data_IF_548645039898
#
_entry.id   IF_548645039898
#
_cell.length_a   1.000
_cell.length_b   1.000
_cell.length_c   1.000
_cell.angle_alpha   90.00
_cell.angle_beta   90.00
_cell.angle_gamma   90.00
#
_symmetry.space_group_name_H-M   'P 1'
#
loop_
_entity.id
_entity.type
_entity.pdbx_description
1 polymer ?
#
# COMPACT_ATOMS: atom_id res chain seq x y z
N UNK A 1 -47.53 7.99 18.21
CA UNK A 1 -46.68 8.83 19.42
C UNK A 1 -46.21 7.43 20.11
N UNK A 2 -44.66 7.36 20.25
CA UNK A 2 -44.34 6.03 20.91
C UNK A 2 -43.34 6.77 22.08
N UNK A 3 -43.65 7.09 23.37
CA UNK A 3 -43.38 7.31 24.62
C UNK A 3 -41.76 6.46 25.15
N UNK A 4 -40.53 7.80 25.13
CA UNK A 4 -39.48 7.31 25.91
C UNK A 4 -39.66 6.88 27.42
N UNK A 5 -38.87 6.26 27.94
CA UNK A 5 -38.85 5.83 29.33
C UNK A 5 -37.49 5.92 29.65
N UNK A 6 -37.63 6.90 30.76
CA UNK A 6 -36.48 7.15 31.61
C UNK A 6 -35.83 6.31 32.22
N UNK A 7 -34.14 5.68 31.79
CA UNK A 7 -33.46 4.67 32.79
C UNK A 7 -32.37 5.47 33.21
N UNK A 8 -32.54 5.03 34.60
CA UNK A 8 -31.66 5.41 35.47
C UNK A 8 -30.13 4.28 35.63
N UNK A 9 -28.91 4.58 34.83
CA UNK A 9 -28.13 4.20 35.03
C UNK A 9 -27.32 3.81 36.57
N UNK A 10 -27.07 2.59 37.25
CA UNK A 10 -26.70 2.48 38.47
C UNK A 10 -25.22 1.88 38.83
N UNK A 11 -24.73 2.16 39.17
CA UNK A 11 -23.54 1.25 39.64
C UNK A 11 -24.19 -0.38 40.58
N UNK A 12 -24.11 -1.30 39.87
CA UNK A 12 -23.99 -2.51 40.69
C UNK A 12 -23.52 -2.94 41.75
N UNK A 13 -22.47 -2.40 41.71
CA UNK A 13 -21.26 -3.18 43.11
C UNK A 13 -21.95 -2.03 44.39
N UNK A 14 -22.32 -0.69 44.39
CA UNK A 14 -22.06 0.19 45.00
C UNK A 14 -23.70 0.86 45.32
N UNK A 15 -24.51 0.63 44.37
CA UNK A 15 -26.20 0.97 43.83
C UNK A 15 -25.99 2.91 44.04
N UNK A 16 -24.86 3.51 43.30
CA UNK A 16 -25.07 4.68 43.05
C UNK A 16 -25.87 5.35 41.87
N UNK A 17 -26.11 6.37 41.48
CA UNK A 17 -27.22 6.81 40.65
C UNK A 17 -26.02 7.40 39.58
N UNK A 18 -25.32 6.91 38.54
CA UNK A 18 -24.21 7.21 37.52
C UNK A 18 -24.77 8.15 36.51
N UNK A 19 -26.14 8.13 36.14
CA UNK A 19 -26.76 9.59 35.48
C UNK A 19 -28.59 8.81 34.71
N UNK A 20 -28.73 9.33 33.61
CA UNK A 20 -30.07 8.88 33.52
C UNK A 20 -29.70 9.19 31.42
N UNK A 21 -30.38 8.04 30.97
CA UNK A 21 -30.34 7.49 29.70
C UNK A 21 -31.93 7.41 29.41
N UNK A 22 -31.82 8.08 27.84
CA UNK A 22 -33.25 7.97 26.94
C UNK A 22 -33.01 6.83 26.02
N UNK A 23 -33.56 5.74 26.67
CA UNK A 23 -33.67 4.41 25.66
C UNK A 23 -34.87 4.22 24.51
N UNK A 24 -33.79 4.31 23.30
CA UNK A 24 -34.93 4.44 22.01
C UNK A 24 -35.72 3.32 21.82
N UNK A 25 -36.84 2.64 21.69
CA UNK A 25 -36.50 1.14 21.76
C UNK A 25 -35.71 0.35 20.39
N UNK A 26 -35.35 0.97 19.42
CA UNK A 26 -34.56 0.57 18.50
C UNK A 26 -33.11 0.22 18.35
N UNK A 27 -32.60 0.38 19.91
CA UNK A 27 -31.21 0.20 20.13
C UNK A 27 -31.18 -1.08 21.15
N UNK A 28 -32.48 -2.07 20.73
CA UNK A 28 -31.81 -3.64 21.38
C UNK A 28 -30.98 -4.17 20.31
N UNK A 29 -29.97 -4.93 20.11
CA UNK A 29 -29.34 -5.66 20.20
C UNK A 29 -27.85 -5.42 18.70
N UNK A 30 -27.22 -4.44 18.85
CA UNK A 30 -26.24 -4.11 17.84
C UNK A 30 -24.99 -5.19 17.86
N UNK A 31 -25.22 -6.33 17.49
CA UNK A 31 -24.08 -7.44 17.51
C UNK A 31 -22.82 -6.53 17.45
N UNK A 32 -22.01 -7.32 17.80
CA UNK A 32 -20.35 -6.79 17.93
C UNK A 32 -19.76 -6.59 16.23
N UNK A 33 -20.05 -7.49 15.46
CA UNK A 33 -19.65 -7.45 14.09
C UNK A 33 -20.62 -6.36 13.18
N UNK A 34 -21.49 -5.74 13.71
CA UNK A 34 -22.54 -4.31 13.30
C UNK A 34 -21.81 -3.37 13.54
N UNK A 35 -20.73 -3.22 15.30
CA UNK A 35 -20.68 -1.85 16.05
C UNK A 35 -18.70 -2.33 15.68
N UNK A 36 -18.56 -3.75 15.06
CA UNK A 36 -17.48 -3.19 14.24
C UNK A 36 -17.48 -2.72 13.03
N UNK A 37 -18.41 -3.53 11.98
CA UNK A 37 -18.48 -3.05 10.27
C UNK A 37 -18.53 -1.36 11.05
N UNK A 38 -19.87 -1.15 11.42
CA UNK A 38 -19.67 0.67 11.26
C UNK A 38 -18.51 1.52 11.78
N UNK A 39 -17.60 0.88 12.80
CA UNK A 39 -16.22 1.14 12.87
C UNK A 39 -15.19 1.06 11.55
N UNK A 40 -15.25 0.54 10.99
CA UNK A 40 -14.80 -0.02 10.13
C UNK A 40 -15.43 1.03 8.81
N UNK A 41 -16.51 1.26 8.45
CA UNK A 41 -16.97 2.02 7.95
C UNK A 41 -16.76 3.79 8.40
N UNK A 42 -16.76 3.62 9.57
CA UNK A 42 -15.91 5.29 9.87
C UNK A 42 -14.54 5.56 10.02
N UNK A 43 -13.49 4.68 9.92
CA UNK A 43 -12.08 4.38 9.76
C UNK A 43 -11.63 4.55 8.29
N UNK A 44 -12.74 3.61 6.88
CA UNK A 44 -12.39 4.15 5.89
C UNK A 44 -12.66 5.24 5.46
N UNK A 45 -14.16 5.95 5.91
CA UNK A 45 -14.87 7.28 5.45
C UNK A 45 -13.41 8.38 5.89
N UNK A 46 -12.65 7.99 6.73
CA UNK A 46 -11.35 8.91 7.13
C UNK A 46 -10.30 8.88 6.89
N UNK A 47 -10.13 8.18 5.90
CA UNK A 47 -9.29 7.83 5.43
C UNK A 47 -8.84 8.52 3.97
N UNK A 48 -7.72 10.26 4.32
CA UNK A 48 -8.22 10.99 3.37
C UNK A 48 -6.86 11.01 2.68
N UNK A 49 -5.83 9.85 2.42
CA UNK A 49 -4.82 10.01 1.81
C UNK A 49 -5.03 9.40 0.67
N UNK A 50 -4.31 9.87 -0.38
CA UNK A 50 -4.21 9.85 -1.53
C UNK A 50 -3.29 8.25 -1.77
N UNK A 51 -4.11 7.75 -2.80
CA UNK A 51 -3.03 6.02 -3.41
C UNK A 51 -4.10 5.85 -4.63
N UNK A 52 -3.32 5.00 -5.22
CA UNK A 52 -4.06 4.06 -6.53
C UNK A 52 -3.94 2.61 -5.68
N UNK A 53 -4.23 1.45 -6.56
CA UNK A 53 -4.18 0.23 -6.71
C UNK A 53 -3.98 -0.04 -7.95
N UNK A 54 -2.91 -1.29 -7.02
CA UNK A 54 -2.78 -2.34 -8.18
C UNK A 54 -2.80 -3.85 -8.02
N UNK A 55 -3.44 -4.39 -9.02
CA UNK A 55 -3.85 -5.86 -8.91
C UNK A 55 -2.56 -7.05 -8.86
N UNK A 56 -3.21 -7.27 -7.89
CA UNK A 56 -1.70 -8.27 -7.32
C UNK A 56 -0.79 -9.32 -8.14
N UNK A 57 -2.06 -9.84 -9.21
CA UNK A 57 -2.20 -11.22 -9.78
C UNK A 57 -1.38 -10.36 -11.46
N UNK A 58 -2.05 -9.23 -11.94
CA UNK A 58 -2.39 -8.79 -13.17
C UNK A 58 -0.99 -8.00 -13.02
N UNK A 59 -0.56 -7.62 -12.13
CA UNK A 59 0.84 -6.87 -12.28
C UNK A 59 2.03 -7.83 -12.49
N UNK A 60 1.45 -9.54 -11.90
CA UNK A 60 2.77 -10.37 -12.37
C UNK A 60 3.28 -10.23 -13.87
N UNK A 61 2.65 -10.29 -14.70
CA UNK A 61 3.00 -10.07 -16.32
C UNK A 61 3.86 -8.62 -16.36
N UNK A 62 3.20 -7.92 -16.18
CA UNK A 62 4.00 -6.70 -16.16
C UNK A 62 5.37 -6.70 -15.53
N UNK A 63 5.66 -7.30 -13.96
CA UNK A 63 7.05 -7.68 -13.99
C UNK A 63 7.70 -8.70 -14.74
N UNK A 64 7.17 -9.50 -15.60
CA UNK A 64 7.92 -10.64 -16.40
C UNK A 64 7.99 -9.72 -17.65
N UNK A 65 7.76 -8.41 -17.77
CA UNK A 65 7.90 -8.08 -19.84
C UNK A 65 8.64 -6.96 -19.17
N UNK A 66 8.97 -6.33 -18.22
CA UNK A 66 9.62 -5.17 -18.11
C UNK A 66 10.83 -5.24 -17.29
N UNK A 67 11.95 -4.48 -17.87
CA UNK A 67 12.81 -3.82 -16.90
C UNK A 67 12.82 -3.56 -15.92
N UNK A 68 13.86 -4.01 -14.59
CA UNK A 68 13.35 -3.15 -13.42
C UNK A 68 13.89 -1.49 -13.17
N UNK A 69 14.51 -1.24 -13.97
CA UNK A 69 14.63 0.61 -13.74
C UNK A 69 13.15 0.55 -14.91
N UNK A 70 12.48 0.09 -16.26
CA UNK A 70 11.36 0.65 -16.19
C UNK A 70 9.97 0.41 -15.01
N UNK A 71 10.08 -0.75 -14.14
CA UNK A 71 8.97 -0.94 -13.19
C UNK A 71 9.40 0.33 -12.09
N UNK A 72 10.25 0.59 -12.14
CA UNK A 72 10.81 1.93 -11.31
C UNK A 72 9.84 2.81 -11.70
N UNK A 73 10.26 3.49 -12.45
CA UNK A 73 9.72 4.24 -13.38
C UNK A 73 8.13 4.29 -13.36
N UNK A 74 7.06 2.91 -13.40
CA UNK A 74 5.82 2.60 -13.84
C UNK A 74 5.12 3.08 -12.44
N UNK A 75 6.12 2.30 -11.29
CA UNK A 75 5.61 2.52 -9.66
C UNK A 75 5.43 4.47 -9.69
N UNK A 76 6.82 5.15 -10.19
CA UNK A 76 6.64 6.67 -9.73
C UNK A 76 5.16 7.23 -10.64
N UNK A 77 5.34 6.52 -11.84
CA UNK A 77 4.07 7.20 -12.75
C UNK A 77 2.88 7.08 -12.32
N UNK A 78 2.32 5.96 -11.75
CA UNK A 78 0.85 5.57 -10.92
C UNK A 78 1.04 6.87 -10.03
N UNK A 79 2.37 7.34 -9.89
CA UNK A 79 1.52 8.20 -8.69
C UNK A 79 0.88 9.68 -9.02
N UNK A 80 0.86 9.34 -10.81
CA UNK A 80 0.20 10.73 -11.19
C UNK A 80 -1.19 10.32 -11.71
N UNK A 81 -1.65 9.38 -11.60
CA UNK A 81 -3.17 8.69 -11.85
C UNK A 81 -4.51 9.90 -11.27
N UNK A 82 -5.12 10.07 -12.10
CA UNK A 82 -6.33 10.82 -11.86
C UNK A 82 -7.66 9.62 -11.24
N UNK A 83 -8.29 10.05 -10.43
CA UNK A 83 -9.58 9.29 -9.87
C UNK A 83 -10.41 9.04 -10.53
N UNK A 84 -10.84 7.61 -10.62
CA UNK A 84 -11.68 7.19 -11.73
C UNK A 84 -11.60 6.93 -13.11
N UNK A 85 -10.95 8.38 -13.86
CA UNK A 85 -10.30 7.83 -15.02
C UNK A 85 -8.86 6.94 -15.67
N UNK A 86 -8.54 7.58 -14.30
CA UNK A 86 -6.43 6.62 -14.90
C UNK A 86 -5.60 7.72 -15.62
N UNK A 87 -6.78 8.63 -16.13
CA UNK A 87 -5.77 9.50 -17.15
C UNK A 87 -4.44 9.90 -16.01
N UNK A 88 -3.09 10.40 -16.63
CA UNK A 88 -1.80 10.89 -16.47
C UNK A 88 -1.87 12.74 -16.27
N UNK A 89 -1.39 12.83 -14.99
CA UNK A 89 -1.88 14.52 -14.49
C UNK A 89 -0.44 14.95 -14.31
N UNK A 90 0.13 16.08 -15.04
CA UNK A 90 1.00 16.52 -14.66
C UNK A 90 1.48 17.57 -13.81
N UNK A 91 2.35 18.10 -13.53
CA UNK A 91 2.76 19.05 -12.49
C UNK A 91 1.68 20.18 -12.35
N UNK A 92 1.25 20.41 -13.10
CA UNK A 92 0.36 21.51 -13.74
C UNK A 92 -1.37 21.56 -13.43
N UNK A 93 -1.60 19.85 -12.84
CA UNK A 93 -2.62 19.73 -12.94
C UNK A 93 -3.56 19.39 -14.34
N UNK A 94 -2.92 19.58 -15.24
CA UNK A 94 -3.43 19.20 -16.76
C UNK A 94 -3.29 17.82 -17.35
N UNK A 95 -4.02 16.95 -18.22
CA UNK A 95 -4.15 15.74 -18.48
C UNK A 95 -2.29 16.26 -19.42
N UNK A 96 -1.83 14.78 -19.14
CA UNK A 96 -0.56 14.73 -20.30
C UNK A 96 -1.10 14.01 -21.15
N UNK A 97 -0.54 14.69 -22.19
CA UNK A 97 -1.50 15.00 -23.75
C UNK A 97 -0.14 14.49 -24.61
N UNK A 98 1.16 14.73 -24.01
CA UNK A 98 2.50 14.56 -24.80
C UNK A 98 3.50 13.74 -23.48
N UNK A 99 4.14 12.64 -24.76
CA UNK A 99 5.11 11.96 -23.67
C UNK A 99 5.91 12.93 -23.15
N UNK A 100 6.42 14.23 -23.79
CA UNK A 100 7.01 15.19 -22.70
C UNK A 100 6.37 15.79 -21.78
N UNK A 101 5.21 15.56 -21.26
CA UNK A 101 4.56 15.90 -19.96
C UNK A 101 5.07 14.75 -19.25
N UNK A 102 5.17 13.35 -19.70
CA UNK A 102 5.81 12.36 -19.04
C UNK A 102 7.34 12.48 -17.78
N UNK A 103 8.34 12.83 -18.93
CA UNK A 103 9.00 13.29 -19.60
C UNK A 103 9.54 14.62 -18.10
N UNK A 104 8.98 15.78 -18.06
CA UNK A 104 9.11 16.47 -17.33
C UNK A 104 8.72 16.38 -15.78
N UNK A 105 7.02 15.38 -15.78
CA UNK A 105 6.80 14.65 -14.52
C UNK A 105 7.92 13.90 -13.91
N UNK A 106 8.00 13.08 -14.53
CA UNK A 106 9.26 12.24 -14.11
C UNK A 106 10.94 12.63 -13.82
N UNK A 107 11.27 13.81 -14.45
CA UNK A 107 12.29 14.30 -14.54
C UNK A 107 13.35 13.77 -14.94
N UNK A 108 12.87 13.23 -15.81
CA UNK A 108 14.34 12.27 -17.04
C UNK A 108 14.31 12.35 -18.23
N UNK A 109 15.46 12.06 -18.70
CA UNK A 109 16.10 12.60 -19.94
C UNK A 109 15.31 11.91 -20.95
N UNK A 110 14.90 12.45 -22.49
CA UNK A 110 14.16 12.45 -23.58
C UNK A 110 14.60 10.96 -24.02
N UNK A 111 15.88 10.50 -23.91
CA UNK A 111 16.54 9.49 -23.85
C UNK A 111 15.77 8.45 -23.14
N UNK A 112 15.68 8.25 -22.59
CA UNK A 112 15.28 8.01 -21.13
C UNK A 112 13.66 7.57 -21.26
N UNK A 113 13.18 8.81 -21.38
CA UNK A 113 11.28 8.83 -21.75
C UNK A 113 11.21 7.85 -23.11
N UNK A 114 12.04 8.03 -24.17
CA UNK A 114 11.41 7.54 -25.26
C UNK A 114 11.62 6.05 -25.17
N UNK A 115 12.64 5.17 -24.40
CA UNK A 115 12.74 3.69 -23.92
C UNK A 115 11.28 3.32 -23.17
N UNK A 116 11.59 4.31 -22.06
CA UNK A 116 9.93 3.90 -21.39
C UNK A 116 8.47 3.61 -21.89
N UNK A 117 8.60 5.07 -22.27
CA UNK A 117 6.99 5.14 -23.16
C UNK A 117 6.61 3.99 -23.79
N UNK A 118 7.91 3.50 -25.33
CA UNK A 118 8.07 2.58 -26.35
C UNK A 118 8.28 1.66 -25.08
N UNK A 119 8.41 0.88 -24.11
CA UNK A 119 8.17 -0.61 -23.34
C UNK A 119 7.04 -0.38 -22.45
N UNK A 120 6.65 0.40 -22.20
CA UNK A 120 5.09 0.92 -21.51
C UNK A 120 3.88 0.28 -22.43
N UNK A 121 4.33 1.40 -23.67
CA UNK A 121 3.43 1.35 -24.93
C UNK A 121 3.35 -0.30 -25.60
N UNK A 122 4.05 -1.13 -25.98
CA UNK A 122 4.33 -1.88 -26.59
C UNK A 122 3.65 -3.40 -25.99
N UNK A 123 3.91 -3.19 -24.52
CA UNK A 123 3.55 -4.05 -23.30
C UNK A 123 1.54 -3.69 -23.10
N UNK A 124 0.84 -2.93 -23.83
CA UNK A 124 -0.25 -2.46 -23.25
C UNK A 124 -0.53 -1.69 -21.87
N UNK A 125 0.57 -1.25 -21.12
CA UNK A 125 0.50 -0.92 -19.66
C UNK A 125 -0.07 0.74 -20.21
N UNK A 126 0.65 1.25 -20.58
CA UNK A 126 0.26 2.64 -21.21
C UNK A 126 -0.51 2.34 -22.79
N UNK A 127 -1.11 3.70 -22.16
CA UNK A 127 -2.33 3.96 -23.55
C UNK A 127 -2.56 5.17 -24.18
N UNK A 128 -2.45 5.56 -25.13
CA UNK A 128 -3.07 6.48 -26.01
C UNK A 128 -4.62 6.88 -26.20
N UNK A 129 -4.86 7.20 -25.22
CA UNK A 129 -6.92 7.21 -25.45
C UNK A 129 -7.18 8.76 -25.63
N UNK A 130 -8.35 9.17 -26.52
CA UNK A 130 -8.61 10.46 -26.65
C UNK A 130 -9.03 11.42 -25.41
N UNK A 131 -7.74 12.25 -25.63
CA UNK A 131 -7.82 12.94 -24.37
C UNK A 131 -6.25 12.74 -23.87
N UNK A 132 -5.70 11.90 -23.92
CA UNK A 132 -4.13 11.70 -23.48
C UNK A 132 -3.55 10.31 -23.44
N UNK A 133 -2.77 10.04 -22.14
CA UNK A 133 -2.16 8.55 -21.83
C UNK A 133 -2.84 8.84 -20.35
N UNK A 134 -3.26 7.19 -20.21
CA UNK A 134 -3.64 6.64 -18.90
C UNK A 134 -2.96 5.09 -18.84
N UNK A 135 -2.64 5.09 -17.77
CA UNK A 135 -2.42 3.39 -17.05
C UNK A 135 -3.30 2.93 -17.32
N UNK A 136 -3.15 1.57 -17.73
CA UNK A 136 -4.32 0.40 -18.31
C UNK A 136 -4.67 0.26 -16.72
N UNK A 137 -5.94 0.17 -16.86
CA UNK A 137 -6.86 -0.46 -15.62
C UNK A 137 -6.92 -1.48 -15.17
N UNK A 138 -6.34 -2.48 -15.98
CA UNK A 138 -6.28 -3.94 -15.45
C UNK A 138 -5.32 -4.11 -14.54
N UNK A 139 -4.08 -3.15 -14.56
CA UNK A 139 -2.63 -3.57 -13.87
C UNK A 139 -2.73 -2.17 -12.57
N UNK A 140 -3.34 -1.06 -13.06
CA UNK A 140 -3.43 -0.07 -11.60
C UNK A 140 -4.82 0.79 -12.33
N UNK A 141 -4.95 1.07 -11.03
CA UNK A 141 -6.75 1.75 -10.90
C UNK A 141 -6.24 2.61 -9.66
N UNK A 142 -7.40 4.27 -10.12
CA UNK A 142 -7.48 4.67 -8.59
C UNK A 142 -8.83 5.43 -8.88
N UNK A 143 -9.18 5.02 -7.73
CA UNK A 143 -10.94 4.66 -7.63
C UNK A 143 -11.55 4.04 -6.27
N UNK A 144 -12.66 3.29 -6.29
CA UNK A 144 -13.17 2.44 -5.49
C UNK A 144 -12.86 1.26 -6.01
N UNK A 145 -12.67 0.63 -4.79
CA UNK A 145 -11.91 -1.01 -5.00
C UNK A 145 -13.13 -2.20 -3.85
N UNK A 146 -13.40 -2.67 -4.79
CA UNK A 146 -14.28 -4.16 -3.96
C UNK A 146 -13.49 -5.29 -4.19
N UNK A 147 -12.33 -5.28 -4.67
CA UNK A 147 -11.66 -6.57 -4.73
C UNK A 147 -11.02 -6.81 -3.48
N UNK A 148 -10.76 -7.96 -3.04
CA UNK A 148 -9.67 -8.06 -1.87
C UNK A 148 -7.89 -8.52 -2.68
N UNK A 149 -8.00 -8.72 -3.76
CA UNK A 149 -6.58 -8.82 -4.39
C UNK A 149 -5.74 -7.46 -4.64
N UNK A 150 -5.87 -7.21 -4.50
CA UNK A 150 -5.33 -5.43 -4.47
C UNK A 150 -4.62 -4.89 -3.60
N UNK A 151 -3.06 -4.10 -3.77
CA UNK A 151 -2.61 -3.58 -3.02
C UNK A 151 -2.81 -1.61 -2.82
N UNK A 152 -2.53 -1.07 -1.95
CA UNK A 152 -2.80 0.13 -1.76
C UNK A 152 -1.29 0.96 -2.04
N UNK A 153 -1.30 1.86 -3.43
CA UNK A 153 -0.03 2.39 -3.31
C UNK A 153 -0.21 4.23 -2.97
N UNK A 154 0.51 4.31 -1.44
CA UNK A 154 0.24 5.96 -1.33
C UNK A 154 1.08 6.64 -2.22
N UNK A 155 0.10 7.91 -2.34
CA UNK A 155 1.08 8.82 -3.35
C UNK A 155 2.04 9.32 -2.42
N UNK A 156 1.88 9.94 -1.67
CA UNK A 156 2.61 10.95 -0.69
C UNK A 156 3.98 10.63 -0.76
N UNK A 157 3.87 9.45 0.26
CA UNK A 157 4.90 8.60 0.58
C UNK A 157 6.09 7.64 -0.40
N UNK A 158 5.37 7.50 -1.06
CA UNK A 158 5.77 6.82 -2.65
C UNK A 158 6.83 8.51 -3.83
N UNK A 159 6.20 9.03 -3.47
CA UNK A 159 6.73 10.43 -4.26
C UNK A 159 7.94 11.08 -3.57
N UNK A 160 8.05 10.54 -2.22
CA UNK A 160 9.23 10.54 -1.67
C UNK A 160 10.19 10.05 -1.88
N UNK A 161 9.85 8.36 -1.61
CA UNK A 161 10.71 7.62 -1.82
C UNK A 161 11.66 7.62 -3.44
N UNK A 162 10.68 8.17 -4.41
CA UNK A 162 11.45 8.24 -5.29
C UNK A 162 12.22 9.51 -5.60
N UNK A 163 12.72 10.42 -5.09
CA UNK A 163 13.41 11.33 -4.43
C UNK A 163 14.92 10.77 -3.91
N UNK A 164 14.51 9.58 -3.33
CA UNK A 164 16.01 9.17 -2.18
C UNK A 164 16.43 7.96 -2.92
N UNK A 165 15.16 7.23 -3.80
CA UNK A 165 16.38 5.54 -4.07
C UNK A 165 15.99 5.75 -5.43
N UNK A 166 16.76 5.00 -6.18
CA UNK A 166 16.98 4.64 -7.39
C UNK A 166 16.01 3.95 -8.10
N UNK A 167 15.57 4.42 -9.44
CA UNK A 167 14.68 3.44 -10.29
C UNK A 167 14.91 2.20 -10.21
N UNK A 168 15.97 1.60 -10.38
CA UNK A 168 16.04 -0.01 -9.69
C UNK A 168 15.72 -0.46 -9.23
N UNK A 169 15.92 0.49 -7.08
CA UNK A 169 15.98 0.17 -6.01
C UNK A 169 14.44 0.26 -6.31
N UNK A 170 13.34 1.03 -6.98
CA UNK A 170 11.84 1.45 -7.00
C UNK A 170 11.28 -0.08 -7.62
N UNK A 171 11.95 -0.32 -8.43
CA UNK A 171 11.12 -1.25 -9.51
C UNK A 171 11.54 -2.53 -8.89
N UNK A 172 12.25 -3.13 -8.07
CA UNK A 172 12.50 -4.10 -7.42
C UNK A 172 11.67 -4.55 -6.24
N UNK A 173 11.53 -3.10 -5.36
CA UNK A 173 10.03 -2.97 -5.05
C UNK A 173 9.24 -2.74 -5.25
N UNK A 174 8.41 -2.88 -6.42
CA UNK A 174 7.43 -2.82 -7.34
C UNK A 174 7.24 -4.43 -7.34
N UNK A 175 8.64 -5.30 -7.71
CA UNK A 175 8.47 -6.80 -7.93
C UNK A 175 7.59 -8.11 -6.68
N UNK A 176 7.84 -6.93 -5.66
CA UNK A 176 7.71 -7.53 -4.26
C UNK A 176 5.80 -7.38 -4.03
N UNK A 177 5.79 -6.38 -4.74
CA UNK A 177 3.85 -6.51 -4.29
C UNK A 177 3.21 -7.33 -4.63
N UNK A 178 3.41 -8.14 -5.49
CA UNK A 178 2.63 -9.66 -5.26
C UNK A 178 2.65 -10.04 -4.00
N UNK A 179 3.48 -9.98 -3.37
CA UNK A 179 3.58 -10.82 -2.20
C UNK A 179 3.51 -10.19 -1.01
N UNK A 180 2.91 -9.57 -1.16
CA UNK A 180 2.81 -8.76 0.42
C UNK A 180 1.60 -9.69 0.87
N UNK A 181 1.26 -9.90 1.91
CA UNK A 181 0.41 -10.57 3.14
C UNK A 181 -0.78 -9.69 3.34
N UNK A 182 -2.08 -9.69 3.33
CA UNK A 182 -3.18 -8.79 3.97
C UNK A 182 -3.39 -8.39 4.88
N UNK A 183 -2.90 -9.65 6.08
CA UNK A 183 -3.40 -8.66 6.79
C UNK A 183 -2.02 -8.28 7.82
N UNK A 184 -0.72 -9.32 7.62
CA UNK A 184 0.60 -9.03 8.12
C UNK A 184 1.60 -7.81 7.55
N UNK A 185 1.10 -7.48 6.27
CA UNK A 185 1.97 -6.69 5.33
C UNK A 185 3.82 -7.23 5.29
N UNK A 186 3.86 -8.64 5.59
CA UNK A 186 4.92 -9.57 5.56
C UNK A 186 4.80 -9.84 4.09
N UNK A 187 6.57 -9.95 3.19
CA UNK A 187 6.18 -10.64 1.98
C UNK A 187 6.68 -12.03 2.00
N UNK A 188 5.57 -13.07 1.65
CA UNK A 188 5.87 -14.31 1.20
C UNK A 188 5.25 -15.03 0.11
N UNK A 189 5.39 -16.62 -0.10
CA UNK A 189 4.78 -16.29 -0.91
C UNK A 189 3.07 -17.35 -0.91
N UNK A 190 2.60 -17.25 -0.35
CA UNK A 190 1.05 -17.67 0.00
C UNK A 190 0.97 -15.99 0.92
N UNK A 191 0.81 -15.06 -0.39
CA UNK A 191 -0.21 -13.74 -0.03
C UNK A 191 -1.67 -13.66 0.90
N UNK A 192 -2.42 -14.72 0.41
CA UNK A 192 -3.86 -14.47 0.49
C UNK A 192 -4.17 -15.61 2.24
N UNK A 193 -2.65 -16.41 2.56
CA UNK A 193 -3.09 -17.12 3.48
C UNK A 193 -4.12 -16.27 4.71
N UNK A 194 -4.81 -16.97 5.11
CA UNK A 194 -5.92 -16.84 6.18
C UNK A 194 -5.07 -17.49 7.58
N UNK A 195 -5.00 -18.49 7.30
CA UNK A 195 -4.63 -18.92 9.22
C UNK A 195 -2.85 -18.52 9.02
N UNK A 196 -2.23 -17.76 10.03
CA UNK A 196 -1.29 -16.74 10.48
C UNK A 196 -0.24 -17.90 10.65
N UNK A 197 -0.39 -19.45 11.02
CA UNK A 197 0.41 -20.70 10.75
C UNK A 197 1.19 -21.33 9.69
N UNK A 198 0.17 -21.20 8.84
CA UNK A 198 0.53 -21.49 7.32
C UNK A 198 1.99 -20.29 6.68
N UNK A 199 1.80 -18.78 7.24
CA UNK A 199 2.10 -18.47 6.12
C UNK A 199 3.49 -18.12 6.06
N UNK A 200 4.21 -18.61 4.77
CA UNK A 200 5.11 -18.95 4.74
C UNK A 200 5.91 -17.57 3.87
N UNK A 201 7.02 -17.44 5.06
CA UNK A 201 7.59 -16.16 4.29
C UNK A 201 8.79 -16.11 3.37
N UNK A 202 9.11 -14.83 2.65
CA UNK A 202 10.07 -15.47 1.43
C UNK A 202 11.64 -14.93 2.04
N UNK A 203 12.89 -15.60 1.97
CA UNK A 203 13.93 -15.34 2.90
C UNK A 203 14.64 -14.59 1.28
N UNK A 204 16.16 -14.20 1.46
CA UNK A 204 16.74 -13.78 0.37
C UNK A 204 17.04 -14.83 -0.30
N UNK A 205 16.73 -16.40 -0.46
CA UNK A 205 17.46 -16.89 -1.56
C UNK A 205 15.89 -17.41 -2.38
N UNK A 206 14.72 -17.45 -2.16
CA UNK A 206 13.48 -17.12 -2.56
C UNK A 206 13.05 -15.62 -3.11
N UNK A 207 13.53 -14.89 -2.69
CA UNK A 207 13.08 -13.56 -3.10
C UNK A 207 14.50 -13.00 -4.43
N UNK A 208 15.16 -13.47 -4.32
CA UNK A 208 16.22 -13.78 -5.63
C UNK A 208 15.38 -14.55 -6.36
N UNK A 209 15.11 -15.74 -6.58
CA UNK A 209 14.39 -16.34 -7.58
C UNK A 209 13.16 -16.07 -8.05
N UNK A 210 12.04 -15.44 -7.17
CA UNK A 210 10.79 -14.67 -7.65
C UNK A 210 10.74 -13.17 -8.54
N UNK A 211 11.86 -12.85 -8.37
CA UNK A 211 12.43 -11.35 -8.63
C UNK A 211 13.17 -11.37 -9.75
N UNK A 212 14.33 -12.76 -10.03
CA UNK A 212 15.03 -12.81 -11.14
C UNK A 212 16.10 -12.09 -10.60
N UNK A 213 16.22 -11.84 -9.92
CA UNK A 213 17.61 -10.62 -9.30
C UNK A 213 18.81 -11.91 -8.47
N UNK A 214 20.14 -11.61 -9.07
CA UNK A 214 21.03 -12.21 -8.76
C UNK A 214 21.37 -12.09 -6.96
N UNK A 215 21.45 -13.05 -6.25
CA UNK A 215 20.88 -12.88 -5.00
C UNK A 215 22.32 -12.06 -3.74
N UNK A 216 23.38 -11.98 -4.67
CA UNK A 216 24.54 -10.89 -4.14
C UNK A 216 23.62 -9.46 -4.47
N UNK A 217 22.98 -9.05 -5.34
CA UNK A 217 22.41 -8.08 -5.52
C UNK A 217 21.24 -7.96 -4.36
N UNK A 218 20.38 -8.72 -3.90
CA UNK A 218 19.13 -8.81 -3.20
C UNK A 218 19.74 -8.13 -1.66
N UNK A 219 20.39 -8.59 -1.09
CA UNK A 219 20.77 -7.72 0.26
C UNK A 219 21.48 -6.33 0.50
N UNK A 220 21.82 -5.71 -1.01
CA UNK A 220 22.67 -4.70 -1.18
C UNK A 220 20.70 -3.37 -1.51
N UNK A 221 19.82 -4.60 -2.61
CA UNK A 221 18.30 -3.79 -2.30
C UNK A 221 17.97 -3.45 -0.86
N UNK A 222 17.36 -4.96 -0.30
CA UNK A 222 16.76 -4.65 1.19
C UNK A 222 17.60 -3.66 1.98
N UNK A 223 18.99 -3.60 1.62
CA UNK A 223 19.56 -2.79 2.93
C UNK A 223 19.02 -1.02 2.42
N UNK A 224 19.20 -0.89 1.01
CA UNK A 224 18.59 0.79 0.36
C UNK A 224 17.34 0.53 0.81
N UNK A 225 15.95 -0.28 0.50
CA UNK A 225 14.75 -0.22 1.13
C UNK A 225 14.75 0.10 2.71
N UNK A 226 15.41 -0.78 3.27
CA UNK A 226 15.53 -0.34 4.87
C UNK A 226 16.50 0.96 5.32
N UNK A 227 17.10 1.72 4.73
CA UNK A 227 17.80 2.90 4.83
C UNK A 227 16.55 3.67 4.41
N UNK A 228 15.89 3.55 3.62
CA UNK A 228 14.35 4.39 2.84
C UNK A 228 13.62 4.12 3.68
N UNK A 229 13.13 3.08 4.93
CA UNK A 229 12.26 2.81 5.70
C UNK A 229 11.21 2.32 5.08
N UNK A 230 11.23 1.56 4.02
CA UNK A 230 10.75 0.81 3.42
C UNK A 230 10.06 -0.35 3.59
N UNK A 231 11.02 -0.82 4.28
CA UNK A 231 10.68 -2.28 5.07
C UNK A 231 11.39 -2.41 6.47
N UNK A 232 10.93 -3.36 7.41
CA UNK A 232 11.52 -4.07 8.42
C UNK A 232 11.76 -5.30 8.37
N UNK A 233 12.76 -5.83 9.02
CA UNK A 233 13.09 -7.28 9.34
C UNK A 233 13.51 -7.48 10.54
N UNK A 234 12.59 -8.45 10.57
CA UNK A 234 12.59 -9.57 12.41
C UNK A 234 12.95 -10.41 11.76
N UNK A 235 14.35 -10.81 13.01
CA UNK A 235 15.28 -11.98 13.10
C UNK A 235 14.17 -12.46 13.99
N UNK A 236 14.22 -13.93 13.77
CA UNK A 236 13.97 -15.03 14.80
C UNK A 236 15.37 -15.56 15.92
N UNK A 237 14.82 -16.20 16.49
CA UNK A 237 16.19 -16.82 17.62
C UNK A 237 17.24 -17.29 16.63
N UNK A 238 16.83 -17.93 15.96
CA UNK A 238 18.04 -18.86 15.31
C UNK A 238 19.19 -17.99 14.14
N UNK A 239 18.61 -16.61 13.99
CA UNK A 239 19.36 -15.64 13.11
C UNK A 239 19.51 -16.12 11.66
N UNK A 240 18.87 -16.69 11.65
CA UNK A 240 18.99 -17.47 9.94
C UNK A 240 17.40 -17.18 9.62
N UNK A 241 16.35 -17.32 10.21
CA UNK A 241 14.95 -17.00 9.85
C UNK A 241 14.87 -15.46 10.11
N UNK A 242 15.00 -14.24 8.99
CA UNK A 242 14.47 -13.15 8.78
C UNK A 242 13.64 -13.16 7.75
N UNK A 243 12.39 -12.71 8.29
CA UNK A 243 11.24 -12.15 7.79
C UNK A 243 11.04 -10.81 7.40
N UNK A 244 10.77 -10.16 6.72
CA UNK A 244 10.73 -9.11 5.78
C UNK A 244 9.03 -8.40 5.49
N UNK A 245 8.61 -7.33 6.31
CA UNK A 245 7.46 -6.35 6.56
C UNK A 245 7.50 -5.46 5.62
N UNK A 246 6.86 -4.85 4.59
CA UNK A 246 6.15 -3.54 4.45
C UNK A 246 5.99 -2.80 5.13
N UNK A 247 6.71 -1.13 4.77
CA UNK A 247 5.85 -0.27 5.32
C UNK A 247 4.28 0.01 5.29
N UNK A 248 3.26 0.10 6.08
CA UNK A 248 2.11 0.34 5.74
C UNK A 248 1.43 1.43 5.26
N UNK A 249 2.34 2.49 5.89
CA UNK A 249 2.55 3.93 4.91
C UNK A 249 2.78 4.05 3.51
N UNK A 250 3.17 3.35 3.01
CA UNK A 250 3.54 2.88 1.32
C UNK A 250 2.97 1.92 0.45
N UNK A 251 2.52 0.93 1.40
CA UNK A 251 2.01 -0.18 0.60
C UNK A 251 1.05 -0.92 1.68
N UNK A 252 0.15 -0.96 1.20
CA UNK A 252 -1.00 -1.64 2.26
C UNK A 252 -2.55 -1.89 1.52
N UNK A 253 -3.00 -3.31 1.86
CA UNK A 253 -4.15 -4.14 1.58
C UNK A 253 -5.17 -4.05 2.56
N UNK A 254 -5.36 -3.58 3.74
CA UNK A 254 -6.57 -3.64 4.45
C UNK A 254 -7.47 -2.13 3.95
N UNK A 255 -7.85 -1.94 4.40
CA UNK A 255 -9.33 -0.77 4.40
C UNK A 255 -8.71 -0.08 5.82
N UNK A 256 -8.90 0.99 5.95
CA UNK A 256 -8.45 1.88 6.90
C UNK A 256 -7.11 2.01 7.30
N UNK A 257 -6.55 2.01 8.43
CA UNK A 257 -5.17 2.04 9.39
C UNK A 257 -4.38 0.39 9.21
N UNK A 258 -3.49 0.55 9.77
CA UNK A 258 -1.97 -0.01 10.27
C UNK A 258 -2.92 -0.56 11.46
N UNK A 259 -2.56 -1.54 12.11
CA UNK A 259 -2.66 -1.98 13.55
C UNK A 259 -1.50 -1.19 14.41
N UNK A 260 -1.68 -1.17 15.58
CA UNK A 260 -0.49 -0.75 16.77
C UNK A 260 0.49 -1.40 16.47
N UNK A 261 0.94 -2.88 16.42
CA UNK A 261 1.70 -3.43 15.88
C UNK A 261 2.65 -3.27 14.76
N UNK A 262 2.22 -3.31 13.41
CA UNK A 262 2.53 -2.40 12.23
C UNK A 262 3.10 -1.14 12.33
N UNK A 263 2.58 -0.15 12.99
CA UNK A 263 2.52 1.47 13.73
C UNK A 263 3.35 1.16 14.20
N UNK A 264 3.63 0.84 15.13
CA UNK A 264 5.10 0.57 16.42
C UNK A 264 6.34 0.39 15.50
N UNK A 265 6.41 -0.75 14.70
CA UNK A 265 7.52 -1.41 13.62
C UNK A 265 7.99 -0.38 13.03
N UNK A 266 7.49 0.61 12.63
CA UNK A 266 7.40 1.42 11.43
C UNK A 266 8.09 3.03 11.98
N UNK A 267 7.07 3.66 13.07
CA UNK A 267 7.40 5.01 13.45
C UNK A 267 7.58 4.75 15.12
N UNK A 268 8.39 3.65 15.59
CA UNK A 268 8.94 3.76 16.80
C UNK A 268 10.67 4.42 16.49
N UNK A 269 10.95 5.02 17.45
CA UNK A 269 12.20 5.67 17.84
C UNK A 269 12.98 5.27 18.97
N UNK A 270 14.40 5.39 18.88
CA UNK A 270 15.52 4.46 19.82
C UNK A 270 15.42 5.78 21.11
N UNK A 271 14.77 5.29 22.22
CA UNK A 271 14.74 6.34 22.99
C UNK A 271 16.28 6.72 23.14
N UNK A 272 16.02 8.20 23.43
CA UNK A 272 17.88 9.05 23.54
C UNK A 272 17.51 10.06 25.03
N UNK A 273 18.34 9.26 25.80
CA UNK A 273 18.18 9.69 27.35
C UNK A 273 18.34 11.11 26.82
N UNK A 274 18.04 12.06 27.34
CA UNK A 274 17.85 13.72 27.41
C UNK A 274 19.56 14.04 28.47
N UNK A 275 20.42 14.30 27.40
CA UNK A 275 21.56 14.87 28.46
C UNK A 275 21.69 15.44 29.73
N UNK A 276 21.90 14.92 31.11
CA UNK A 276 21.91 16.09 32.02
C UNK A 276 23.14 17.00 31.94
#
# INVERSE_FOLDING_TARGET
MTRSRLAYLVDPQTGELLGEEIINPKSQGISENQRQAYKNKLEKERDNRHFSFAFMENIKEVISTLSTVHLGYLLQLQCHMEFGTGFLIGKDGAVMTKKVDIEHTLGITNSTNKRLCKALESNGILEAVKGGYRINPTYHFRGQAQEQKIIKLFTTTLKQLCKILKPAEIGFLYKLLPYVHYETNMICINPHEIDSKEIQYLNIESIAQITEIHQKKISTLLRSLRKGGVIAETILEDKRHTFITLNPYIFYRKSGQPDNTLRGMFAASPYAPKNR
#
